data_IF_193738202132
#
_entry.id   IF_193738202132
#
_cell.length_a   1.000
_cell.length_b   1.000
_cell.length_c   1.000
_cell.angle_alpha   90.00
_cell.angle_beta   90.00
_cell.angle_gamma   90.00
#
_symmetry.space_group_name_H-M   'P 1'
#
loop_
_entity.id
_entity.type
_entity.pdbx_description
1 polymer ?
#
# COMPACT_ATOMS: atom_id res chain seq x y z
N UNK A 1 -33.34 -1.18 1.60
CA UNK A 1 -32.56 0.26 1.92
C UNK A 1 -30.87 -0.32 2.06
N UNK A 2 -30.27 0.30 1.17
CA UNK A 2 -28.90 0.22 1.49
C UNK A 2 -28.34 0.86 2.81
N UNK A 3 -27.85 0.31 3.91
CA UNK A 3 -27.28 0.48 4.83
C UNK A 3 -26.14 0.90 4.34
N UNK A 4 -25.43 2.63 4.72
CA UNK A 4 -24.38 2.93 4.36
C UNK A 4 -23.41 2.51 5.66
N UNK A 5 -22.50 1.74 5.68
CA UNK A 5 -21.38 1.44 6.65
C UNK A 5 -21.42 2.11 7.44
N UNK A 6 -21.18 1.73 9.05
CA UNK A 6 -22.10 2.69 9.85
C UNK A 6 -19.87 3.41 10.37
N UNK A 7 -19.01 2.58 9.83
CA UNK A 7 -17.26 3.12 9.58
C UNK A 7 -17.17 3.49 7.92
N UNK A 8 -16.76 4.76 7.98
CA UNK A 8 -15.75 5.08 6.76
C UNK A 8 -15.02 3.42 6.14
N UNK A 9 -15.09 2.93 5.41
CA UNK A 9 -13.76 2.09 5.25
C UNK A 9 -12.26 2.85 5.16
N UNK A 10 -10.92 2.10 5.45
CA UNK A 10 -9.53 2.23 5.38
C UNK A 10 -9.49 1.09 3.93
N UNK A 11 -8.65 2.25 2.99
CA UNK A 11 -8.15 1.42 1.93
C UNK A 11 -6.49 2.06 1.95
N UNK A 12 -5.52 0.88 1.62
CA UNK A 12 -4.07 0.78 2.06
C UNK A 12 -4.79 0.27 0.82
N UNK A 13 -3.36 1.17 -0.13
CA UNK A 13 -2.69 0.71 -1.32
C UNK A 13 -0.91 0.34 -1.29
N UNK A 14 -0.92 -0.87 -1.57
CA UNK A 14 0.67 -1.46 -1.75
C UNK A 14 1.42 -1.41 -2.76
N UNK A 15 2.33 -0.90 -3.16
CA UNK A 15 3.19 -1.22 -4.43
C UNK A 15 4.08 -2.21 -3.93
N UNK A 16 3.92 -3.23 -5.04
CA UNK A 16 4.82 -4.83 -4.68
C UNK A 16 5.78 -5.05 -5.56
N UNK A 17 6.37 -5.99 -4.94
CA UNK A 17 8.05 -6.04 -5.90
C UNK A 17 7.28 -6.74 -6.88
N UNK A 18 6.79 -7.66 -7.28
CA UNK A 18 6.40 -8.63 -8.25
C UNK A 18 5.28 -9.16 -8.32
N UNK A 19 4.53 -9.18 -9.51
CA UNK A 19 3.03 -9.63 -10.10
C UNK A 19 2.92 -11.08 -9.07
N UNK A 20 4.29 -12.12 -8.77
CA UNK A 20 3.83 -13.29 -8.13
C UNK A 20 3.63 -12.55 -6.64
N UNK A 21 3.90 -11.88 -6.05
CA UNK A 21 3.54 -11.27 -4.55
C UNK A 21 2.16 -11.34 -4.60
N UNK A 22 1.70 -10.21 -5.65
CA UNK A 22 0.57 -9.90 -5.82
C UNK A 22 -0.57 -10.99 -5.91
N UNK A 23 -0.28 -11.79 -6.60
CA UNK A 23 -1.14 -13.12 -6.79
C UNK A 23 -1.42 -14.33 -5.10
N UNK A 24 0.37 -13.98 -4.48
CA UNK A 24 0.09 -14.82 -3.18
C UNK A 24 -0.55 -13.92 -1.84
N UNK A 25 -0.26 -12.48 -2.07
CA UNK A 25 -1.45 -11.75 -1.35
C UNK A 25 -2.72 -11.88 -1.40
N UNK A 26 -3.49 -11.74 -2.83
CA UNK A 26 -4.69 -12.07 -3.24
C UNK A 26 -5.17 -13.42 -2.49
N UNK A 27 -4.33 -14.41 -2.77
CA UNK A 27 -4.78 -15.47 -2.20
C UNK A 27 -4.73 -15.86 -0.42
N UNK A 28 -4.28 -15.34 -0.33
CA UNK A 28 -3.81 -14.88 1.35
C UNK A 28 -4.71 -14.26 1.78
N UNK A 29 -5.21 -13.31 1.61
CA UNK A 29 -6.63 -12.09 1.35
C UNK A 29 -7.79 -13.51 1.60
N UNK A 30 -7.76 -14.28 0.58
CA UNK A 30 -9.20 -15.24 -0.01
C UNK A 30 -9.07 -16.60 1.41
N UNK A 31 -7.64 -16.36 1.48
CA UNK A 31 -8.27 -17.73 2.46
C UNK A 31 -8.11 -17.25 4.02
N UNK A 32 -8.12 -16.46 4.05
CA UNK A 32 -7.90 -15.84 5.35
C UNK A 32 -9.25 -15.57 5.94
N UNK A 33 -10.66 -15.18 4.40
CA UNK A 33 -11.87 -15.29 4.75
C UNK A 33 -12.25 -14.32 5.90
N UNK A 34 -11.11 -13.16 6.16
CA UNK A 34 -11.65 -12.56 7.46
C UNK A 34 -12.78 -10.88 6.71
N UNK A 35 -13.99 -10.94 7.62
CA UNK A 35 -14.69 -10.28 7.26
C UNK A 35 -14.51 -8.71 6.95
N UNK A 36 -13.63 -7.75 7.85
CA UNK A 36 -12.85 -6.58 7.29
C UNK A 36 -11.98 -6.35 6.64
N UNK A 37 -11.21 -7.67 6.07
CA UNK A 37 -10.11 -7.33 5.13
C UNK A 37 -10.99 -7.72 3.76
N UNK A 38 -10.59 -7.21 2.93
CA UNK A 38 -11.00 -7.10 1.22
C UNK A 38 -9.61 -6.57 -0.14
N UNK A 39 -9.60 -7.59 -0.68
CA UNK A 39 -8.66 -7.01 -1.87
C UNK A 39 -10.22 -5.70 -2.87
N UNK A 40 -9.91 -4.87 -3.06
CA UNK A 40 -10.62 -3.91 -3.99
C UNK A 40 -10.26 -4.68 -5.42
N UNK A 41 -9.11 -4.84 -5.85
CA UNK A 41 -8.65 -4.33 -6.90
C UNK A 41 -7.00 -4.84 -7.11
N UNK A 42 -6.11 -4.84 -8.54
CA UNK A 42 -4.85 -5.25 -9.12
C UNK A 42 -4.63 -4.33 -9.74
N UNK A 43 -3.33 -3.94 -10.17
CA UNK A 43 -3.02 -3.55 -11.45
C UNK A 43 -2.09 -4.96 -12.13
N UNK A 44 -2.03 -4.62 -13.55
CA UNK A 44 -1.53 -6.18 -14.43
C UNK A 44 -0.25 -5.38 -15.16
N UNK A 45 0.81 -4.43 -14.13
CA UNK A 45 1.67 -4.19 -14.67
C UNK A 45 3.08 -3.94 -14.32
N UNK A 46 4.22 -3.16 -14.63
CA UNK A 46 5.28 -3.42 -14.40
C UNK A 46 5.54 -2.78 -13.30
N UNK A 47 4.20 -2.52 -12.72
CA UNK A 47 4.47 -1.82 -11.17
C UNK A 47 3.44 -2.68 -10.61
N UNK A 48 3.47 -3.70 -9.63
CA UNK A 48 2.60 -4.57 -9.85
C UNK A 48 1.52 -3.82 -7.85
N UNK A 49 0.60 -3.54 -8.23
CA UNK A 49 -0.59 -2.95 -6.70
C UNK A 49 -1.71 -3.87 -6.12
N UNK A 50 -1.46 -3.61 -5.29
CA UNK A 50 -2.71 -4.05 -4.74
C UNK A 50 -3.78 -2.98 -3.93
N UNK A 51 -5.12 -2.86 -3.49
CA UNK A 51 -5.80 -1.63 -3.04
C UNK A 51 -6.74 -3.16 -1.86
N UNK A 52 -6.53 -2.92 -0.72
CA UNK A 52 -7.05 -3.90 0.49
C UNK A 52 -8.14 -2.46 1.31
N UNK A 53 -9.61 -3.26 0.73
CA UNK A 53 -10.51 -2.51 2.24
C UNK A 53 -10.53 -2.84 2.90
N UNK A 54 -10.20 -2.34 4.78
CA UNK A 54 -10.35 -2.52 5.56
C UNK A 54 -11.43 -1.43 6.81
N UNK A 55 -12.19 -2.47 7.13
CA UNK A 55 -13.23 -2.32 8.19
C UNK A 55 -13.15 -1.67 9.26
N UNK A 56 -11.61 -1.84 9.91
CA UNK A 56 -11.24 -1.03 10.78
C UNK A 56 -9.50 -0.97 11.02
N UNK A 57 -9.06 -0.45 11.85
CA UNK A 57 -8.17 -0.17 11.94
C UNK A 57 -6.95 -1.28 12.55
N UNK A 58 -7.67 -2.19 13.34
CA UNK A 58 -7.56 -3.20 13.56
C UNK A 58 -7.10 -4.69 12.18
N UNK A 59 -7.84 -4.22 11.70
CA UNK A 59 -7.78 -5.17 10.04
C UNK A 59 -6.98 -4.46 9.27
N UNK A 60 -6.91 -3.11 9.08
CA UNK A 60 -5.41 -2.50 8.13
C UNK A 60 -4.20 -2.94 9.13
N UNK A 61 -3.53 -2.68 10.47
CA UNK A 61 -2.65 -3.24 10.75
C UNK A 61 -2.27 -4.97 10.25
N UNK A 62 -3.23 -6.00 10.77
CA UNK A 62 -3.43 -6.97 10.35
C UNK A 62 -3.28 -7.03 8.68
N UNK A 63 -3.98 -6.83 8.11
CA UNK A 63 -3.41 -6.61 6.40
C UNK A 63 -1.79 -6.30 5.82
N UNK A 64 -1.61 -5.45 6.88
CA UNK A 64 -0.34 -4.39 6.82
C UNK A 64 0.62 -5.47 6.90
N UNK A 65 0.68 -6.40 8.02
CA UNK A 65 1.48 -7.34 8.65
C UNK A 65 1.85 -8.27 7.70
N UNK A 66 0.35 -9.42 7.02
CA UNK A 66 0.29 -9.85 6.20
C UNK A 66 0.95 -9.36 4.66
N UNK A 67 0.79 -8.48 3.89
CA UNK A 67 1.46 -7.76 3.26
C UNK A 67 3.21 -7.62 3.21
N UNK A 68 3.07 -7.14 4.56
CA UNK A 68 4.82 -7.19 4.84
C UNK A 68 5.82 -8.74 4.61
N UNK A 69 4.80 -9.28 5.53
CA UNK A 69 5.09 -11.03 5.84
C UNK A 69 5.73 -11.73 3.97
N UNK A 70 4.42 -11.17 3.43
CA UNK A 70 4.69 -11.76 1.69
C UNK A 70 5.24 -11.27 0.61
N UNK A 71 5.52 -9.94 1.18
CA UNK A 71 6.68 -8.82 0.63
C UNK A 71 7.02 -7.93 1.42
N UNK A 72 8.39 -8.55 1.64
CA UNK A 72 8.98 -7.09 2.67
C UNK A 72 9.81 -6.25 1.74
N UNK A 73 9.46 -6.13 0.57
CA UNK A 73 10.07 -4.63 -0.10
C UNK A 73 8.55 -4.53 -0.52
N UNK A 74 7.02 -4.58 -0.06
CA UNK A 74 6.30 -3.87 -0.22
C UNK A 74 6.17 -2.39 0.42
N UNK A 75 5.90 -1.21 -0.66
CA UNK A 75 6.24 0.25 0.17
C UNK A 75 4.31 0.39 -0.32
N UNK A 76 3.90 1.08 1.21
CA UNK A 76 2.63 1.83 1.08
C UNK A 76 2.97 3.03 0.58
N UNK A 77 2.02 3.15 -0.59
CA UNK A 77 1.80 4.19 -1.65
C UNK A 77 0.56 5.61 -1.01
N UNK A 78 -0.66 4.64 -0.60
CA UNK A 78 -1.66 5.74 -0.17
C UNK A 78 -2.86 4.64 0.70
N UNK A 79 -3.33 5.93 1.19
CA UNK A 79 -4.07 5.28 2.92
C UNK A 79 -5.29 6.44 2.50
N UNK A 80 -6.28 5.81 2.62
CA UNK A 80 -7.51 6.74 2.21
C UNK A 80 -8.37 6.17 3.39
N UNK A 81 -8.67 7.20 4.26
CA UNK A 81 -9.97 7.25 5.38
C UNK A 81 -11.16 7.75 4.36
N UNK A 82 -12.61 6.77 4.53
CA UNK A 82 -13.65 7.17 3.69
C UNK A 82 -14.20 8.21 4.46
N UNK A 83 -13.96 9.20 5.41
CA UNK A 83 -14.29 9.85 6.14
C UNK A 83 -13.54 11.29 5.87
N UNK A 84 -14.70 12.29 4.86
CA UNK A 84 -14.16 13.71 4.00
C UNK A 84 -13.16 14.42 5.27
N UNK A 85 -11.87 14.33 4.42
CA UNK A 85 -11.00 15.54 4.52
C UNK A 85 -9.82 15.27 3.94
N UNK A 86 -8.91 15.72 2.65
CA UNK A 86 -7.81 15.51 2.28
C UNK A 86 -7.15 15.96 3.02
N UNK A 87 -5.95 15.71 3.54
CA UNK A 87 -4.09 15.85 3.70
C UNK A 87 -3.30 14.76 4.45
N UNK A 88 -2.65 14.87 4.10
CA UNK A 88 -1.14 15.77 3.17
C UNK A 88 -0.61 14.62 1.98
N UNK A 89 -0.97 15.54 0.84
CA UNK A 89 0.19 14.76 -0.06
C UNK A 89 1.64 14.92 0.82
N UNK A 90 2.17 13.73 0.71
CA UNK A 90 3.74 13.43 0.97
C UNK A 90 4.84 14.43 0.22
N UNK A 91 5.53 15.26 0.82
CA UNK A 91 6.89 16.32 -0.42
C UNK A 91 7.12 15.56 -1.58
N UNK A 92 6.22 15.78 -2.49
CA UNK A 92 7.44 15.47 -3.43
C UNK A 92 8.86 15.18 -3.80
N UNK A 93 9.25 14.28 -3.98
CA UNK A 93 10.71 13.51 -4.53
C UNK A 93 11.44 14.89 -4.90
N UNK A 94 12.16 15.65 -4.43
CA UNK A 94 12.93 16.50 -4.88
C UNK A 94 14.14 15.70 -5.05
N UNK A 95 14.28 14.86 -6.27
CA UNK A 95 15.16 14.34 -7.29
C UNK A 95 16.19 15.21 -7.14
N UNK A 96 17.33 15.91 -6.63
CA UNK A 96 18.47 16.45 -6.24
C UNK A 96 19.57 15.39 -7.00
N UNK A 97 19.41 15.53 -8.12
CA UNK A 97 20.54 15.35 -8.97
C UNK A 97 22.00 15.58 -8.23
N UNK A 98 22.83 14.78 -8.08
CA UNK A 98 24.54 15.44 -7.32
C UNK A 98 25.29 15.47 -8.12
N UNK A 99 25.99 15.98 -9.09
CA UNK A 99 26.97 15.70 -10.06
C UNK A 99 27.68 15.13 -9.03
N UNK A 100 28.52 13.94 -9.35
CA UNK A 100 29.81 12.92 -9.08
C UNK A 100 30.65 13.82 -10.38
N UNK A 101 31.27 14.81 -9.06
CA UNK A 101 32.61 15.92 -9.74
C UNK A 101 33.42 16.05 -8.53
N UNK A 102 34.88 15.52 -8.79
CA UNK A 102 35.84 16.56 -7.98
C UNK A 102 36.19 17.01 -7.09
N UNK A 103 37.26 16.56 -6.35
CA UNK A 103 38.62 16.97 -5.76
C UNK A 103 39.53 16.40 -6.13
N UNK A 104 40.91 16.36 -6.40
CA UNK A 104 42.04 16.45 -6.13
C UNK A 104 42.70 17.61 -5.40
N UNK A 105 43.78 17.03 -4.82
CA UNK A 105 44.47 17.72 -4.45
C UNK A 105 45.22 17.44 -2.71
N UNK A 106 45.74 16.72 -2.46
CA UNK A 106 47.75 17.15 -2.53
C UNK A 106 47.64 17.98 -0.62
N UNK A 107 47.72 17.61 0.22
CA UNK A 107 49.24 18.27 1.02
C UNK A 107 49.37 16.39 2.29
#
# INVERSE_FOLDING_TARGET
MPSIPPHAPWTSTYRLSSETRQQRILRAIHRLDHPGIKALGTTRDTDPVIVIECASAASEVRSRQMVMALDTEAVRTETTRAAGIPEAAGPKRSQKLWPAERLRRRL
#
